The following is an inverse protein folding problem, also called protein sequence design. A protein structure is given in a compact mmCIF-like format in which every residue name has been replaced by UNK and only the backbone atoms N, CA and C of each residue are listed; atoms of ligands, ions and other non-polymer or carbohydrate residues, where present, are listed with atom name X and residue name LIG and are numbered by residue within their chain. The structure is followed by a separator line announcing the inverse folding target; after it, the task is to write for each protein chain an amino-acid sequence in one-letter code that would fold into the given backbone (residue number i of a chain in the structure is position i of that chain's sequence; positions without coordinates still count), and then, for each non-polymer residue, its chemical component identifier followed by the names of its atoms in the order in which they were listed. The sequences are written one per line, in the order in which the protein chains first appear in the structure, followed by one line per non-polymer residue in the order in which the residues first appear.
data_IF_763550208912
#
_entry.id   IF_763550208912
#
_cell.length_a   1.000
_cell.length_b   1.000
_cell.length_c   1.000
_cell.angle_alpha   90.00
_cell.angle_beta   90.00
_cell.angle_gamma   90.00
#
_symmetry.space_group_name_H-M   'P 1'
#
loop_
_entity.id
_entity.type
_entity.pdbx_description
1 polymer ?
#
# COMPACT_ATOMS: atom_id res chain seq x y z
N UNK A 1 0.97 49.08 -55.33
CA UNK A 1 2.34 49.05 -55.02
C UNK A 1 2.59 48.28 -53.94
N UNK A 2 3.56 47.00 -54.48
CA UNK A 2 4.31 46.29 -53.12
C UNK A 2 4.04 44.78 -53.32
N UNK A 3 4.44 44.33 -54.26
CA UNK A 3 4.80 42.55 -54.26
C UNK A 3 5.75 41.62 -53.07
N UNK A 4 5.55 40.23 -53.25
CA UNK A 4 6.35 39.39 -52.29
C UNK A 4 5.65 38.24 -51.75
N UNK A 5 4.84 37.41 -52.46
CA UNK A 5 5.83 36.42 -52.66
C UNK A 5 6.51 35.56 -52.01
N UNK A 6 6.72 34.48 -51.32
CA UNK A 6 7.47 33.14 -50.54
C UNK A 6 6.76 32.33 -49.74
N UNK A 7 6.44 31.35 -49.42
CA UNK A 7 6.65 30.39 -50.69
C UNK A 7 5.98 28.66 -50.27
N UNK A 8 5.19 28.08 -50.85
CA UNK A 8 5.48 26.39 -50.75
C UNK A 8 5.01 25.39 -49.30
N UNK A 9 4.15 24.94 -49.19
CA UNK A 9 3.53 23.67 -50.02
C UNK A 9 3.94 22.00 -49.23
N UNK A 10 3.17 21.57 -48.77
CA UNK A 10 3.28 19.99 -49.12
C UNK A 10 1.83 19.05 -47.93
N UNK A 11 0.42 19.66 -48.62
CA UNK A 11 -0.17 18.50 -48.35
C UNK A 11 -0.47 17.32 -49.94
N UNK A 12 0.16 16.07 -49.13
CA UNK A 12 0.14 15.03 -50.13
C UNK A 12 -1.29 14.26 -50.05
N UNK A 13 -1.76 14.54 -51.45
CA UNK A 13 -3.42 13.80 -51.66
C UNK A 13 -3.10 12.94 -52.41
N UNK A 14 -3.55 11.43 -52.09
CA UNK A 14 -3.62 10.33 -52.58
C UNK A 14 -5.04 9.31 -52.33
N UNK A 15 -5.80 9.72 -53.17
CA UNK A 15 -6.71 9.44 -54.26
C UNK A 15 -7.55 7.34 -53.62
N UNK A 16 -8.30 6.94 -53.50
CA UNK A 16 -9.09 6.51 -53.88
C UNK A 16 -9.16 4.89 -54.12
N UNK A 17 -9.86 3.96 -53.78
CA UNK A 17 -11.07 3.43 -54.23
C UNK A 17 -11.41 1.94 -53.27
N UNK A 18 -12.48 2.24 -53.17
CA UNK A 18 -13.55 1.01 -53.04
C UNK A 18 -13.43 0.11 -53.49
N UNK A 19 -13.18 -1.29 -53.72
CA UNK A 19 -15.06 -2.08 -53.96
C UNK A 19 -14.75 -3.84 -52.97
N UNK A 20 -16.52 -3.76 -52.74
CA UNK A 20 -16.73 -5.31 -52.00
C UNK A 20 -16.86 -6.30 -53.00
N UNK A 21 -16.16 -7.42 -52.20
CA UNK A 21 -17.43 -8.64 -52.85
C UNK A 21 -17.89 -9.44 -50.77
N UNK A 22 -19.04 -9.39 -51.06
CA UNK A 22 -19.71 -10.05 -50.17
C UNK A 22 -19.27 -11.87 -49.99
N UNK A 23 -18.89 -12.77 -49.18
CA UNK A 23 -19.08 -14.04 -49.50
C UNK A 23 -19.84 -14.63 -48.15
N UNK A 24 -21.01 -14.51 -48.66
CA UNK A 24 -21.75 -16.07 -47.39
C UNK A 24 -21.26 -17.37 -48.14
N UNK A 25 -20.84 -18.09 -47.11
CA UNK A 25 -21.28 -19.31 -46.88
C UNK A 25 -21.58 -19.72 -45.11
N UNK A 26 -22.56 -20.38 -45.80
CA UNK A 26 -23.21 -21.37 -44.54
C UNK A 26 -22.21 -22.15 -43.32
N UNK A 27 -22.21 -22.17 -42.12
CA UNK A 27 -21.84 -23.25 -41.14
C UNK A 27 -22.67 -22.64 -39.89
N UNK A 28 -23.57 -24.08 -39.83
CA UNK A 28 -24.62 -24.56 -38.65
C UNK A 28 -23.81 -25.04 -37.97
N UNK A 29 -24.31 -24.74 -36.32
CA UNK A 29 -23.68 -26.06 -35.36
C UNK A 29 -22.66 -25.07 -34.48
N UNK A 30 -23.52 -25.27 -33.01
CA UNK A 30 -22.67 -25.03 -32.05
C UNK A 30 -22.39 -23.93 -31.08
N UNK A 31 -23.84 -24.41 -30.27
CA UNK A 31 -24.10 -23.62 -28.88
C UNK A 31 -24.49 -22.82 -28.32
N UNK A 32 -25.73 -22.72 -28.04
CA UNK A 32 -26.13 -21.89 -27.00
C UNK A 32 -25.13 -21.52 -26.05
N UNK A 33 -24.64 -20.80 -25.82
CA UNK A 33 -24.13 -20.28 -24.24
C UNK A 33 -25.07 -19.31 -23.56
N UNK A 34 -25.89 -19.64 -23.09
CA UNK A 34 -26.08 -18.99 -21.93
C UNK A 34 -25.71 -19.87 -21.04
N UNK A 35 -24.27 -18.79 -20.00
CA UNK A 35 -23.55 -19.28 -18.82
C UNK A 35 -23.99 -17.57 -18.11
N UNK A 36 -25.06 -17.42 -17.53
CA UNK A 36 -24.90 -16.87 -16.19
C UNK A 36 -23.54 -16.47 -15.71
N UNK A 37 -22.44 -14.85 -16.33
CA UNK A 37 -21.49 -14.56 -15.12
C UNK A 37 -22.59 -14.18 -14.02
N UNK A 38 -22.77 -15.14 -12.92
CA UNK A 38 -22.87 -14.53 -11.80
C UNK A 38 -21.79 -14.22 -11.22
N UNK A 39 -21.37 -12.93 -11.32
CA UNK A 39 -19.45 -12.64 -10.76
C UNK A 39 -19.85 -12.69 -9.61
N UNK A 40 -19.71 -13.45 -9.15
CA UNK A 40 -19.11 -13.97 -7.59
C UNK A 40 -18.22 -13.12 -7.04
N UNK A 41 -18.66 -11.89 -6.34
CA UNK A 41 -17.50 -11.54 -5.67
C UNK A 41 -16.50 -11.93 -5.13
N UNK A 42 -15.04 -11.93 -5.94
CA UNK A 42 -14.00 -12.87 -5.28
C UNK A 42 -14.16 -12.26 -3.77
N UNK A 43 -14.38 -12.67 -3.10
CA UNK A 43 -14.19 -12.31 -1.69
C UNK A 43 -12.79 -11.80 -1.18
N UNK A 44 -12.01 -10.66 -1.45
CA UNK A 44 -10.78 -10.19 -1.10
C UNK A 44 -10.16 -10.68 0.54
N UNK A 45 -8.91 -11.68 0.60
CA UNK A 45 -8.34 -12.01 1.61
C UNK A 45 -7.30 -10.99 1.79
N UNK A 46 -7.11 -10.49 3.38
CA UNK A 46 -5.78 -9.63 3.84
C UNK A 46 -4.92 -10.56 3.29
N UNK A 47 -3.46 -9.83 3.81
CA UNK A 47 -1.92 -10.53 3.07
C UNK A 47 -1.92 -11.51 4.13
N UNK A 48 -1.41 -12.85 4.04
CA UNK A 48 -0.82 -13.80 4.49
C UNK A 48 0.63 -13.66 5.42
N UNK A 49 1.54 -12.87 4.53
CA UNK A 49 2.41 -12.45 5.03
C UNK A 49 2.66 -10.91 4.79
N UNK A 50 3.97 -10.05 5.94
CA UNK A 50 4.33 -8.81 5.13
C UNK A 50 5.42 -9.06 3.60
N UNK A 51 4.98 -8.23 3.15
CA UNK A 51 5.71 -7.67 1.69
C UNK A 51 7.88 -7.54 2.01
N UNK A 52 8.55 -8.20 1.63
CA UNK A 52 9.38 -7.95 2.18
C UNK A 52 10.30 -6.72 2.24
N UNK A 53 10.10 -5.92 1.35
CA UNK A 53 10.35 -4.96 0.96
C UNK A 53 9.86 -4.09 2.52
N UNK A 54 8.98 -4.06 3.15
CA UNK A 54 8.87 -3.20 4.77
C UNK A 54 9.35 -4.29 6.36
N UNK A 55 9.72 -5.79 5.82
CA UNK A 55 10.16 -6.34 6.78
C UNK A 55 11.38 -5.17 7.12
N UNK A 56 11.96 -5.44 8.21
CA UNK A 56 12.89 -4.86 9.51
C UNK A 56 12.39 -3.95 10.67
N UNK A 57 13.38 -3.54 11.46
CA UNK A 57 13.07 -2.63 12.59
C UNK A 57 12.81 -1.01 12.33
N UNK A 58 11.87 -0.12 12.76
CA UNK A 58 12.23 1.26 12.49
C UNK A 58 11.99 1.91 13.71
N UNK A 59 12.34 2.91 13.78
CA UNK A 59 12.37 3.72 14.90
C UNK A 59 12.17 5.28 14.96
N UNK A 60 11.62 5.75 15.70
CA UNK A 60 11.03 7.08 15.96
C UNK A 60 11.55 7.58 17.46
N UNK A 61 12.17 8.55 17.73
CA UNK A 61 13.12 9.31 18.65
C UNK A 61 11.86 9.90 19.63
N UNK A 62 11.81 9.71 20.64
CA UNK A 62 9.97 10.79 21.05
C UNK A 62 10.80 11.53 21.97
N UNK A 63 12.28 11.18 22.88
CA UNK A 63 12.68 12.41 23.73
C UNK A 63 13.45 11.44 24.68
N UNK A 64 13.74 12.74 25.87
CA UNK A 64 14.43 12.04 26.80
C UNK A 64 13.68 12.21 28.65
N UNK A 65 13.02 11.29 29.25
CA UNK A 65 12.62 11.89 30.31
C UNK A 65 13.90 10.71 31.35
N UNK A 66 13.96 11.68 32.45
CA UNK A 66 14.67 10.79 33.60
C UNK A 66 16.32 10.85 33.12
N UNK A 67 16.65 11.14 32.28
CA UNK A 67 18.22 10.63 31.65
C UNK A 67 17.94 9.16 30.96
N UNK A 68 16.47 8.79 30.40
CA UNK A 68 16.58 7.70 29.75
C UNK A 68 15.80 8.19 28.59
N UNK A 69 16.29 7.11 27.23
CA UNK A 69 15.86 7.80 25.74
C UNK A 69 14.88 6.93 25.50
N UNK A 70 13.85 7.56 25.14
CA UNK A 70 12.53 6.73 24.38
C UNK A 70 12.52 6.50 22.92
N UNK A 71 11.88 5.88 22.21
CA UNK A 71 11.42 5.53 21.06
C UNK A 71 10.26 4.58 21.02
N UNK A 72 9.27 5.06 19.91
CA UNK A 72 8.76 4.90 19.25
C UNK A 72 9.36 3.22 18.04
N UNK A 73 8.54 2.46 18.02
CA UNK A 73 9.24 0.95 17.30
C UNK A 73 8.51 0.17 16.83
N UNK A 74 8.63 0.37 15.30
CA UNK A 74 7.92 -0.96 14.65
C UNK A 74 8.74 -2.22 14.22
N UNK A 75 8.67 -2.93 14.49
CA UNK A 75 9.24 -4.20 13.89
C UNK A 75 8.18 -5.08 12.94
N UNK A 76 8.58 -5.30 11.82
CA UNK A 76 7.68 -5.88 10.66
C UNK A 76 8.33 -7.52 10.62
N UNK A 77 8.14 -8.36 10.71
CA UNK A 77 8.58 -9.32 10.29
C UNK A 77 7.46 -10.34 9.45
N UNK A 78 7.65 -11.73 8.98
CA UNK A 78 7.19 -11.88 7.67
C UNK A 78 5.33 -12.10 8.35
N UNK A 79 5.36 -12.46 9.64
CA UNK A 79 4.24 -12.62 10.30
C UNK A 79 3.50 -12.11 11.47
N UNK A 80 4.58 -11.13 11.83
CA UNK A 80 4.30 -10.47 13.03
C UNK A 80 4.60 -8.79 12.75
N UNK A 81 3.70 -7.98 13.55
CA UNK A 81 4.17 -6.38 13.77
C UNK A 81 4.37 -6.44 15.54
N UNK A 82 5.47 -6.02 15.49
CA UNK A 82 6.04 -5.28 16.46
C UNK A 82 5.88 -4.00 17.24
N UNK A 83 5.13 -3.50 18.26
CA UNK A 83 4.73 -2.17 18.33
C UNK A 83 5.17 -1.79 19.70
N UNK A 84 6.04 -0.35 19.85
CA UNK A 84 6.59 -0.22 21.20
C UNK A 84 5.69 1.28 20.66
N UNK A 85 5.49 1.67 21.75
CA UNK A 85 4.50 2.95 21.62
C UNK A 85 5.25 3.62 22.82
N UNK A 86 4.97 5.02 23.14
CA UNK A 86 5.39 6.44 24.19
C UNK A 86 6.66 5.68 24.93
N UNK A 87 6.24 6.05 26.22
CA UNK A 87 7.12 5.58 26.91
C UNK A 87 7.38 3.89 27.49
N UNK A 88 6.90 2.93 26.73
CA UNK A 88 7.01 1.86 26.97
C UNK A 88 8.34 1.08 27.10
N UNK A 89 8.35 0.02 27.66
CA UNK A 89 9.26 -0.85 27.71
C UNK A 89 10.05 -1.62 26.93
N UNK A 90 8.87 -2.24 26.82
CA UNK A 90 9.07 -3.79 25.48
C UNK A 90 7.60 -3.58 24.48
N UNK A 91 8.53 -4.21 23.49
CA UNK A 91 8.02 -3.99 21.89
C UNK A 91 6.68 -5.36 22.28
N UNK A 92 5.26 -4.95 21.86
CA UNK A 92 4.18 -6.14 22.04
C UNK A 92 4.41 -6.27 20.49
N UNK A 93 4.27 -8.06 20.49
CA UNK A 93 4.12 -8.39 19.08
C UNK A 93 2.60 -8.72 18.48
N UNK A 94 2.48 -8.20 17.51
CA UNK A 94 1.24 -8.66 16.96
C UNK A 94 1.28 -9.74 15.52
N UNK A 95 0.30 -10.46 15.25
CA UNK A 95 0.20 -11.41 14.78
C UNK A 95 -0.53 -11.17 13.49
N UNK A 96 0.04 -11.39 12.55
CA UNK A 96 -0.86 -11.46 11.25
C UNK A 96 -1.46 -12.11 10.86
N UNK A 97 -2.92 -12.29 10.59
CA UNK A 97 -3.81 -13.65 10.29
C UNK A 97 -4.43 -12.74 8.60
N UNK A 98 -4.26 -13.85 8.19
CA UNK A 98 -5.05 -14.09 6.78
C UNK A 98 -6.60 -14.61 6.90
N UNK A 99 -7.57 -13.22 6.59
CA UNK A 99 -8.78 -12.59 6.90
C UNK A 99 -9.69 -12.44 5.70
N UNK A 100 -11.11 -12.45 6.15
CA UNK A 100 -12.29 -12.24 4.59
C UNK A 100 -11.78 -10.45 5.10
N UNK A 101 -12.25 -10.07 3.49
CA UNK A 101 -12.48 -8.53 3.89
C UNK A 101 -13.92 -8.23 3.06
N UNK A 102 -14.36 -6.51 3.92
CA UNK A 102 -14.07 -5.97 4.99
C UNK A 102 -14.41 -6.93 6.32
N UNK A 103 -13.65 -6.62 7.13
CA UNK A 103 -13.28 -7.20 8.24
C UNK A 103 -14.44 -6.68 9.16
N UNK A 104 -14.95 -5.86 9.37
CA UNK A 104 -15.91 -5.39 9.74
C UNK A 104 -17.24 -6.03 9.50
N UNK A 105 -17.60 -6.48 8.21
CA UNK A 105 -18.50 -7.21 8.04
C UNK A 105 -18.59 -9.13 9.03
N UNK A 106 -17.53 -9.49 9.39
CA UNK A 106 -17.31 -10.35 9.95
C UNK A 106 -16.83 -10.36 11.48
N UNK A 107 -17.08 -9.18 12.38
CA UNK A 107 -16.94 -8.86 13.13
C UNK A 107 -17.30 -9.80 14.69
N UNK A 108 -18.77 -10.07 14.26
CA UNK A 108 -19.38 -10.83 15.17
C UNK A 108 -18.40 -12.06 15.37
N UNK A 109 -18.33 -13.09 14.10
CA UNK A 109 -17.90 -14.42 13.97
C UNK A 109 -16.15 -14.14 14.13
N UNK A 110 -15.51 -13.09 14.34
CA UNK A 110 -13.98 -12.89 14.75
C UNK A 110 -13.93 -12.61 15.91
N UNK A 111 -14.71 -11.67 16.57
CA UNK A 111 -14.81 -11.66 18.51
C UNK A 111 -14.66 -12.74 18.74
N UNK A 112 -15.26 -14.09 18.16
CA UNK A 112 -14.99 -15.16 19.32
C UNK A 112 -13.72 -16.46 18.43
N UNK A 113 -12.97 -15.78 17.86
CA UNK A 113 -11.93 -16.36 17.07
C UNK A 113 -10.65 -15.83 17.14
N UNK A 114 -10.46 -14.78 17.65
CA UNK A 114 -9.13 -13.70 16.89
C UNK A 114 -9.13 -13.16 18.25
N UNK A 115 -7.63 -13.13 18.65
CA UNK A 115 -7.16 -12.69 20.14
C UNK A 115 -6.84 -10.89 19.48
N UNK A 116 -6.92 -10.26 20.65
CA UNK A 116 -6.76 -8.90 20.62
C UNK A 116 -5.18 -8.64 20.10
N UNK A 117 -4.41 -9.39 19.93
CA UNK A 117 -2.96 -9.51 19.46
C UNK A 117 -2.92 -9.88 18.23
N UNK A 118 -4.01 -10.35 17.05
CA UNK A 118 -3.93 -10.59 16.13
C UNK A 118 -4.47 -9.12 15.23
N UNK A 119 -3.39 -8.88 14.21
CA UNK A 119 -4.14 -8.19 13.49
C UNK A 119 -4.33 -8.51 11.81
N UNK A 120 -4.90 -7.81 10.51
CA UNK A 120 -4.70 -7.84 9.50
C UNK A 120 -3.72 -6.70 8.72
N UNK A 121 -3.29 -7.11 7.34
CA UNK A 121 -2.53 -6.24 6.72
C UNK A 121 -3.28 -6.22 5.01
N UNK A 122 -3.05 -4.89 4.73
CA UNK A 122 -3.79 -5.24 3.15
C UNK A 122 -2.44 -4.06 2.82
N UNK A 123 -2.51 -4.12 1.30
CA UNK A 123 -1.46 -3.51 0.32
C UNK A 123 -2.06 -2.99 -1.04
N UNK A 124 -2.34 -1.23 -1.36
CA UNK A 124 -2.88 -1.25 -2.37
C UNK A 124 -1.69 -0.51 -3.31
N UNK A 125 -1.21 -0.63 -4.23
CA UNK A 125 -0.08 0.00 -5.09
C UNK A 125 1.31 -0.27 -4.03
N UNK A 126 1.89 1.20 -3.63
CA UNK A 126 3.15 1.42 -2.61
C UNK A 126 2.52 1.05 -1.21
N UNK A 127 1.32 1.35 -0.73
CA UNK A 127 0.53 1.86 0.89
C UNK A 127 0.44 0.01 1.27
N UNK A 128 1.09 -0.22 2.66
CA UNK A 128 0.57 -1.06 3.54
C UNK A 128 -0.26 -0.37 4.34
N UNK A 129 -1.25 -0.84 4.52
CA UNK A 129 -2.31 -0.62 5.72
C UNK A 129 -2.31 -1.74 7.09
N UNK A 130 -2.26 -1.60 7.95
CA UNK A 130 -2.52 -2.45 9.57
C UNK A 130 -3.45 -2.35 10.37
N UNK A 131 -4.19 -3.32 10.58
CA UNK A 131 -5.39 -2.38 11.66
C UNK A 131 -5.62 -3.86 12.73
N UNK A 132 -5.67 -4.10 13.78
CA UNK A 132 -6.63 -4.62 14.95
C UNK A 132 -7.53 -5.70 14.11
N UNK A 133 -7.39 -6.96 14.14
CA UNK A 133 -8.98 -7.76 13.57
C UNK A 133 -10.28 -7.20 14.55
N UNK A 134 -9.66 -7.18 15.76
CA UNK A 134 -10.92 -6.74 16.71
C UNK A 134 -11.02 -5.15 16.84
N UNK A 135 -12.32 -4.67 17.13
CA UNK A 135 -12.10 -2.97 17.35
C UNK A 135 -11.89 -2.62 18.78
N UNK A 136 -10.07 -2.68 18.47
CA UNK A 136 -9.62 -1.90 19.90
C UNK A 136 -8.94 -1.18 19.50
N UNK A 137 -8.06 0.15 20.20
CA UNK A 137 -7.06 0.76 20.03
C UNK A 137 -5.72 0.14 19.75
N UNK A 138 -4.86 0.13 18.39
CA UNK A 138 -3.95 0.21 18.59
C UNK A 138 -3.01 1.20 17.72
N UNK A 139 -1.71 1.17 18.50
CA UNK A 139 -1.50 2.53 18.70
C UNK A 139 -0.63 2.81 17.22
N UNK A 140 0.01 2.05 17.43
CA UNK A 140 0.86 1.94 15.43
C UNK A 140 -0.35 1.17 14.11
N UNK A 141 -1.67 1.05 14.31
CA UNK A 141 -2.28 0.54 12.98
C UNK A 141 -2.20 2.19 12.50
N UNK A 142 -2.70 1.91 10.89
CA UNK A 142 -2.24 2.43 9.85
C UNK A 142 -1.66 2.23 8.84
N UNK A 143 -1.24 3.15 7.96
CA UNK A 143 -0.90 3.57 6.31
C UNK A 143 0.61 3.61 6.48
N UNK A 144 1.34 3.06 5.31
CA UNK A 144 2.77 2.62 6.11
C UNK A 144 3.19 2.68 3.99
N UNK A 145 4.46 3.78 4.38
CA UNK A 145 5.17 3.49 2.79
C UNK A 145 6.41 3.47 2.92
N UNK A 146 6.96 2.46 1.93
CA UNK A 146 8.46 2.67 2.05
C UNK A 146 8.78 3.90 1.28
N UNK A 147 10.06 4.48 1.74
CA UNK A 147 10.88 5.25 1.32
C UNK A 147 12.41 6.29 1.46
N UNK A 148 12.57 6.91 1.01
CA UNK A 148 13.93 7.39 1.48
C UNK A 148 13.90 8.58 2.55
N UNK A 149 14.75 9.20 2.86
CA UNK A 149 14.76 11.03 3.84
C UNK A 149 16.32 11.10 3.26
N UNK A 150 16.39 12.29 2.63
CA UNK A 150 17.60 12.94 2.60
C UNK A 150 18.00 13.59 3.86
N UNK A 151 19.23 13.22 4.38
CA UNK A 151 19.97 13.33 5.46
C UNK A 151 21.51 13.60 5.93
N UNK A 152 21.89 15.27 5.40
CA UNK A 152 23.23 15.44 5.79
C UNK A 152 23.93 15.21 4.33
N UNK A 153 23.35 15.34 3.41
CA UNK A 153 23.75 14.82 1.62
C UNK A 153 23.36 13.00 1.23
N UNK A 154 23.01 12.25 2.35
CA UNK A 154 22.87 11.23 2.23
C UNK A 154 21.42 10.80 2.04
N UNK A 155 21.15 9.50 1.29
CA UNK A 155 19.18 9.06 1.63
C UNK A 155 19.68 7.95 2.06
N UNK A 156 18.81 8.33 3.28
CA UNK A 156 18.64 7.20 3.87
C UNK A 156 17.13 6.51 3.90
N UNK A 157 17.08 5.12 4.09
CA UNK A 157 15.97 3.96 4.04
C UNK A 157 15.16 4.28 5.19
N UNK A 158 13.78 4.58 5.03
CA UNK A 158 12.66 5.11 6.15
C UNK A 158 11.28 4.16 5.48
N UNK A 159 10.82 3.78 6.63
CA UNK A 159 9.36 3.73 6.57
C UNK A 159 8.57 4.74 7.26
N UNK A 160 7.73 5.92 5.96
CA UNK A 160 6.80 6.71 6.57
C UNK A 160 5.35 5.93 7.00
N UNK A 161 5.09 6.59 8.02
CA UNK A 161 3.45 6.53 8.32
C UNK A 161 2.99 7.56 7.49
N UNK A 162 1.53 6.86 6.41
CA UNK A 162 1.27 8.20 5.91
C UNK A 162 -0.18 8.37 5.98
N UNK A 163 -1.20 8.98 5.04
CA UNK A 163 -2.43 8.63 4.99
C UNK A 163 -3.30 7.82 4.24
N UNK A 164 -4.37 7.70 4.42
CA UNK A 164 -4.94 6.69 3.25
C UNK A 164 -4.41 6.73 1.89
N UNK A 165 -4.98 7.62 1.67
CA UNK A 165 -4.27 7.89 0.07
C UNK A 165 -3.01 7.57 -0.38
N UNK A 166 -1.83 7.78 0.46
CA UNK A 166 -0.42 7.50 0.49
C UNK A 166 0.02 9.15 0.13
N UNK A 167 -0.44 10.01 0.27
CA UNK A 167 0.27 11.61 -0.08
C UNK A 167 0.89 12.42 0.88
N UNK A 168 0.29 12.18 1.80
CA UNK A 168 0.78 12.73 3.24
C UNK A 168 1.52 12.13 4.13
N UNK A 169 2.62 12.61 4.79
CA UNK A 169 3.65 11.64 5.50
C UNK A 169 3.47 12.69 6.60
N UNK A 170 2.85 11.54 7.74
CA UNK A 170 2.27 12.25 9.25
C UNK A 170 3.97 12.05 10.36
N UNK A 171 4.36 11.18 9.83
CA UNK A 171 5.73 10.61 10.50
C UNK A 171 6.94 9.63 9.93
N UNK A 172 8.27 9.93 10.20
CA UNK A 172 9.27 9.32 9.74
C UNK A 172 9.86 8.14 10.44
N UNK A 173 9.96 6.79 10.23
CA UNK A 173 10.95 5.92 11.20
C UNK A 173 12.15 5.69 10.63
N UNK A 174 13.21 5.72 11.01
CA UNK A 174 14.56 5.36 10.56
C UNK A 174 14.73 3.49 11.16
N UNK A 175 15.85 3.47 10.40
CA UNK A 175 15.93 1.92 10.56
C UNK A 175 17.18 2.01 11.50
N UNK A 176 17.83 2.95 12.52
CA UNK A 176 18.85 2.53 13.41
C UNK A 176 18.11 4.08 14.48
N UNK A 177 18.27 3.61 16.08
CA UNK A 177 18.03 4.89 16.89
C UNK A 177 19.02 5.11 16.83
N UNK A 178 20.21 5.31 16.18
CA UNK A 178 21.02 6.63 15.86
C UNK A 178 20.81 7.65 14.92
N UNK A 179 19.93 7.16 13.74
CA UNK A 179 19.60 8.03 12.89
C UNK A 179 18.47 8.64 13.61
N UNK A 180 17.31 8.28 14.27
CA UNK A 180 16.13 8.53 14.65
C UNK A 180 16.50 9.82 15.57
N UNK A 181 17.66 9.17 16.20
CA UNK A 181 17.92 10.24 17.60
C UNK A 181 18.63 11.61 16.96
N UNK A 182 19.22 11.37 16.01
CA UNK A 182 20.03 12.61 15.14
C UNK A 182 18.98 13.83 14.34
N UNK A 183 17.95 12.98 13.61
CA UNK A 183 17.04 13.69 12.65
C UNK A 183 15.73 13.13 12.77
N UNK A 184 15.10 12.77 13.59
CA UNK A 184 13.71 12.52 14.55
C UNK A 184 13.58 13.82 14.62
N UNK A 185 12.26 14.30 14.26
CA UNK A 185 11.84 15.61 14.26
C UNK A 185 10.53 15.53 15.91
N UNK A 186 11.11 16.36 16.64
CA UNK A 186 10.56 16.42 18.36
C UNK A 186 9.07 17.35 17.81
#
# INVERSE_FOLDING_TARGET
MGLILEGFSKMKLTKVLSIIVAGTTLGVAGGMVSSGVNVQAKTKKSLKTFPKSFRGTYYRYEGKVDGVRYYNIARIKAKTFGSRADMGTYTVPFHLRSVKLPVKRYAKKYNKKYKVSDIYATKKGSVLYTYPILNITFPMAGYYKMGKKKLAGHRVKVLKRVSKNGKHTDEYLFTSKKLARKYGVH
#
